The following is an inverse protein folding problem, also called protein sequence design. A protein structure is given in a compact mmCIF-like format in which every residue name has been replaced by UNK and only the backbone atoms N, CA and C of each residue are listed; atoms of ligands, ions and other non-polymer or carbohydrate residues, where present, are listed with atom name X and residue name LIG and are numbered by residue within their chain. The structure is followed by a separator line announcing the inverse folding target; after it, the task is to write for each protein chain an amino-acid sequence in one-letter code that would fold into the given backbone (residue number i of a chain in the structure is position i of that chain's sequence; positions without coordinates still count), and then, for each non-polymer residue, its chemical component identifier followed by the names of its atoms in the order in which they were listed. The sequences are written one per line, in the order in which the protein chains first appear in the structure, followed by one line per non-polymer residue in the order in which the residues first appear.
data_IF_713965134993
#
_entry.id   IF_713965134993
#
_cell.length_a   1.000
_cell.length_b   1.000
_cell.length_c   1.000
_cell.angle_alpha   90.00
_cell.angle_beta   90.00
_cell.angle_gamma   90.00
#
_symmetry.space_group_name_H-M   'P 1'
#
loop_
_entity.id
_entity.type
_entity.pdbx_description
1 polymer ?
#
# COMPACT_ATOMS: atom_id res chain seq x y z
N UNK A 1 -8.25 -0.80 -6.89
CA UNK A 1 -7.02 -0.66 -6.43
C UNK A 1 -5.93 -0.49 -7.74
N UNK A 2 -5.16 0.10 -7.48
CA UNK A 2 -4.08 0.77 -8.62
C UNK A 2 -2.96 0.46 -8.55
N UNK A 3 -2.27 -0.41 -8.90
CA UNK A 3 -0.81 -0.89 -8.95
C UNK A 3 0.27 0.21 -8.87
N UNK A 4 1.24 0.23 -8.24
CA UNK A 4 2.45 1.54 -8.62
C UNK A 4 3.29 1.03 -9.12
N UNK A 5 3.84 1.34 -10.16
CA UNK A 5 4.88 0.97 -10.83
C UNK A 5 6.13 1.47 -10.36
N UNK A 6 6.92 1.00 -9.25
CA UNK A 6 7.88 1.26 -8.59
C UNK A 6 9.40 0.86 -8.89
N UNK A 7 10.84 1.09 -8.09
CA UNK A 7 11.88 0.26 -7.82
C UNK A 7 11.71 -0.35 -6.90
N UNK A 8 11.02 -0.16 -5.75
CA UNK A 8 10.57 -0.42 -4.88
C UNK A 8 10.07 -2.43 -4.79
N UNK A 9 9.23 -2.97 -5.50
CA UNK A 9 9.14 -4.22 -6.28
C UNK A 9 10.40 -4.94 -5.70
N UNK A 10 10.78 -6.11 -5.21
CA UNK A 10 11.48 -7.30 -5.31
C UNK A 10 12.79 -6.62 -4.45
N UNK A 11 12.87 -5.44 -3.95
CA UNK A 11 13.70 -4.99 -2.86
C UNK A 11 13.84 -5.61 -1.85
N UNK A 12 14.73 -5.63 -1.12
CA UNK A 12 14.84 -6.16 0.05
C UNK A 12 16.00 -5.80 1.40
N UNK A 13 15.05 -5.55 2.39
CA UNK A 13 15.31 -4.66 3.54
C UNK A 13 15.88 -5.56 4.74
N UNK A 14 16.38 -5.30 5.52
CA UNK A 14 16.09 -5.60 7.00
C UNK A 14 14.85 -4.84 7.94
N UNK A 15 13.93 -5.34 8.80
CA UNK A 15 13.23 -4.59 9.09
C UNK A 15 13.02 -3.41 10.44
N UNK A 16 14.26 -3.70 11.03
CA UNK A 16 14.44 -2.77 12.24
C UNK A 16 15.19 -1.54 11.39
N UNK A 17 15.58 -1.62 9.85
CA UNK A 17 16.18 -0.63 9.56
C UNK A 17 15.23 0.21 8.72
N UNK A 18 14.32 -0.49 7.90
CA UNK A 18 13.53 0.37 7.11
C UNK A 18 12.27 0.85 8.13
N UNK A 19 11.78 0.16 9.12
CA UNK A 19 10.44 0.41 9.80
C UNK A 19 10.24 1.87 9.97
N UNK A 20 11.55 2.40 10.56
CA UNK A 20 11.14 3.77 11.03
C UNK A 20 11.12 5.10 10.54
N UNK A 21 12.20 4.08 8.54
CA UNK A 21 11.63 5.12 7.44
C UNK A 21 10.42 5.50 6.81
N UNK A 22 9.36 3.98 7.15
CA UNK A 22 8.02 3.98 6.89
C UNK A 22 7.26 4.87 7.91
N UNK A 23 7.71 4.55 8.94
CA UNK A 23 6.58 5.47 10.27
C UNK A 23 7.29 7.10 10.04
N UNK A 24 8.30 7.36 9.37
CA UNK A 24 8.42 9.17 9.14
C UNK A 24 7.66 9.38 7.79
N UNK A 25 7.03 8.39 7.40
CA UNK A 25 6.32 8.39 6.13
C UNK A 25 4.57 8.35 6.80
N UNK A 26 4.49 8.04 7.88
CA UNK A 26 2.92 7.73 8.19
C UNK A 26 3.05 6.32 7.57
N UNK A 27 3.77 5.68 7.29
CA UNK A 27 3.34 4.26 6.85
C UNK A 27 3.55 2.84 8.34
N UNK A 28 2.77 2.45 8.23
CA UNK A 28 2.69 1.41 10.14
C UNK A 28 2.19 -0.25 9.43
N UNK A 29 2.99 -1.10 10.39
CA UNK A 29 2.22 -2.29 10.42
C UNK A 29 0.77 -2.05 10.02
N UNK A 30 0.12 -3.16 8.79
CA UNK A 30 -1.49 -3.25 8.84
C UNK A 30 -1.83 -4.07 9.98
N UNK A 31 -2.73 -4.34 10.91
CA UNK A 31 -3.74 -5.21 11.78
C UNK A 31 -3.83 -6.31 11.11
N UNK A 32 -3.49 -7.17 10.01
CA UNK A 32 -4.07 -8.30 9.05
C UNK A 32 -2.50 -8.50 8.43
N UNK A 33 -1.85 -8.98 9.15
CA UNK A 33 -0.76 -9.87 8.74
C UNK A 33 -0.70 -11.94 8.80
N UNK A 34 0.16 -12.22 8.19
CA UNK A 34 -0.12 -13.54 8.47
C UNK A 34 1.60 -13.75 8.86
N UNK A 35 2.02 -15.04 9.37
CA UNK A 35 3.82 -15.25 9.61
C UNK A 35 4.89 -14.68 8.72
N UNK A 36 4.33 -15.13 7.55
CA UNK A 36 5.32 -14.79 6.58
C UNK A 36 5.07 -13.81 5.61
N UNK A 37 3.51 -13.07 5.77
CA UNK A 37 3.09 -11.92 4.76
C UNK A 37 2.62 -11.14 5.44
N UNK A 38 3.19 -9.35 5.38
CA UNK A 38 2.56 -8.73 5.56
C UNK A 38 2.39 -6.86 5.30
N UNK A 39 1.37 -6.19 5.36
CA UNK A 39 1.14 -5.04 4.89
C UNK A 39 1.87 -4.07 5.56
N UNK A 40 2.59 -3.19 4.84
CA UNK A 40 3.13 -1.22 5.41
C UNK A 40 1.26 -0.59 5.06
N UNK A 41 0.59 -0.05 5.65
CA UNK A 41 -0.33 0.53 5.35
C UNK A 41 -0.41 2.05 6.00
N UNK A 42 -0.80 3.06 5.25
CA UNK A 42 -0.81 4.51 5.30
C UNK A 42 -1.33 5.59 4.05
N UNK A 43 -2.18 6.01 5.68
CA UNK A 43 -3.25 6.73 4.43
C UNK A 43 -2.57 8.20 4.05
N UNK A 44 -2.65 8.01 2.44
CA UNK A 44 -2.88 9.05 1.43
C UNK A 44 -3.42 10.21 1.95
N UNK A 45 -4.77 10.36 2.20
CA UNK A 45 -6.16 11.09 1.85
C UNK A 45 -7.05 11.05 2.62
N UNK A 46 -7.79 11.79 3.37
CA UNK A 46 -9.19 11.11 4.18
C UNK A 46 -9.78 12.67 3.98
N UNK A 47 -10.59 12.29 3.29
CA UNK A 47 -12.11 13.40 3.67
C UNK A 47 -13.18 12.62 3.87
N UNK A 48 -14.18 12.98 4.91
CA UNK A 48 -15.67 12.12 5.28
C UNK A 48 -15.62 10.94 4.77
N UNK A 49 -16.36 9.96 4.57
CA UNK A 49 -16.70 8.44 4.10
C UNK A 49 -15.26 8.27 3.50
N UNK A 50 -14.64 9.11 2.37
CA UNK A 50 -13.67 8.65 1.37
C UNK A 50 -12.34 8.48 1.97
N UNK A 51 -11.51 7.21 2.25
CA UNK A 51 -10.44 7.15 2.62
C UNK A 51 -9.29 6.65 1.28
N UNK A 52 -8.23 7.34 1.20
CA UNK A 52 -7.10 6.43 -0.29
C UNK A 52 -6.31 5.61 1.22
N UNK A 53 -6.05 4.78 0.98
CA UNK A 53 -4.40 4.60 1.26
C UNK A 53 -3.44 3.27 0.43
N UNK A 54 -2.30 3.97 0.76
CA UNK A 54 -1.43 3.55 -0.10
C UNK A 54 -0.59 2.29 1.10
N UNK A 55 -1.09 1.10 0.19
CA UNK A 55 -0.44 0.15 0.45
C UNK A 55 0.64 -0.71 0.23
N UNK A 56 1.55 -1.07 0.95
CA UNK A 56 3.20 -1.93 0.75
C UNK A 56 3.37 -3.36 1.05
N UNK A 57 2.63 -4.30 0.53
CA UNK A 57 3.18 -5.67 0.70
C UNK A 57 4.52 -6.01 0.89
N UNK A 58 4.58 -6.79 1.63
CA UNK A 58 5.77 -7.41 2.07
C UNK A 58 5.76 -8.78 2.56
N UNK A 59 7.14 -10.08 2.27
CA UNK A 59 7.08 -11.28 2.59
C UNK A 59 8.10 -11.11 3.76
N UNK A 60 8.32 -11.81 4.76
CA UNK A 60 9.53 -12.52 5.42
C UNK A 60 10.37 -13.32 5.27
N UNK A 61 11.60 -13.49 4.74
CA UNK A 61 12.41 -14.11 3.97
C UNK A 61 13.09 -14.78 4.87
N UNK A 62 13.21 -14.44 6.14
CA UNK A 62 13.66 -14.78 7.19
C UNK A 62 14.35 -14.00 8.33
N UNK A 63 13.87 -14.58 9.89
CA UNK A 63 13.27 -14.39 10.94
C UNK A 63 12.09 -14.15 11.82
N UNK A 64 12.07 -13.37 12.17
CA UNK A 64 10.29 -13.29 12.48
C UNK A 64 9.87 -11.84 12.72
N UNK A 65 8.46 -11.44 12.06
CA UNK A 65 8.54 -10.42 12.29
C UNK A 65 8.22 -9.55 13.23
N UNK A 66 8.10 -8.34 13.56
CA UNK A 66 8.66 -7.45 14.81
C UNK A 66 10.16 -7.97 15.08
N UNK A 67 11.03 -8.65 14.82
CA UNK A 67 12.52 -8.64 15.32
C UNK A 67 13.35 -7.91 14.38
N UNK A 68 13.89 -6.85 15.08
CA UNK A 68 14.66 -5.99 14.08
C UNK A 68 15.46 -6.39 12.56
N UNK A 69 16.10 -7.65 13.22
CA UNK A 69 17.30 -8.81 11.87
C UNK A 69 16.24 -9.00 11.24
N UNK A 70 14.89 -9.48 11.10
CA UNK A 70 14.23 -9.82 9.97
C UNK A 70 14.58 -9.24 8.82
N UNK A 71 14.56 -10.41 7.90
CA UNK A 71 14.93 -10.13 6.03
C UNK A 71 13.26 -9.79 5.64
N UNK A 72 12.90 -8.56 4.73
CA UNK A 72 11.88 -8.71 4.46
C UNK A 72 11.86 -8.41 2.55
N UNK A 73 11.63 -9.17 2.01
CA UNK A 73 11.08 -8.43 0.38
C UNK A 73 10.04 -7.52 0.03
N UNK A 74 10.00 -6.99 -0.67
CA UNK A 74 8.67 -5.82 -1.51
C UNK A 74 8.42 -6.12 -2.38
N UNK A 75 6.91 -6.74 -1.80
CA UNK A 75 5.93 -6.76 -3.17
C UNK A 75 5.25 -5.47 -3.69
N UNK A 76 4.95 -5.35 -4.63
CA UNK A 76 4.12 -4.64 -5.65
C UNK A 76 3.07 -3.50 -5.07
N UNK A 77 3.60 -2.35 -4.45
CA UNK A 77 3.30 -1.23 -3.85
C UNK A 77 1.50 -0.73 -4.48
N UNK A 78 0.63 -0.99 -3.59
CA UNK A 78 -0.94 -0.29 -4.51
C UNK A 78 -1.39 1.09 -3.77
N UNK A 79 -2.54 1.46 -4.47
CA UNK A 79 -3.63 2.61 -3.70
C UNK A 79 -4.51 2.20 -3.71
N UNK A 80 -5.74 1.96 -2.60
CA UNK A 80 -6.70 1.12 -2.62
C UNK A 80 -7.86 2.10 -1.82
N UNK A 81 -8.99 2.39 -2.53
CA UNK A 81 -10.11 3.70 -1.90
C UNK A 81 -11.11 3.33 -1.04
N UNK A 82 -11.20 3.01 0.05
CA UNK A 82 -12.27 2.90 0.75
C UNK A 82 -12.80 4.02 1.00
N UNK A 83 -14.27 3.48 0.88
CA UNK A 83 -15.82 4.55 1.65
C UNK A 83 -16.35 4.02 2.46
N UNK A 84 -16.34 4.60 3.83
CA UNK A 84 -16.92 3.90 4.90
C UNK A 84 -18.72 4.58 4.91
N UNK A 85 -19.15 3.58 4.68
CA UNK A 85 -20.57 3.46 4.38
C UNK A 85 -21.15 4.29 6.14
N UNK A 86 -21.50 5.43 6.41
CA UNK A 86 -21.94 6.18 8.00
C UNK A 86 -23.19 6.24 7.62
N UNK A 87 -24.29 5.06 7.53
CA UNK A 87 -25.75 5.03 7.41
C UNK A 87 -26.28 3.43 7.45
N UNK A 88 -25.79 2.24 8.14
CA UNK A 88 -26.10 0.96 7.97
C UNK A 88 -25.50 0.32 9.91
N UNK A 89 -25.09 1.13 10.86
CA UNK A 89 -24.88 0.73 12.17
C UNK A 89 -26.32 0.90 12.92
N UNK A 90 -26.97 1.00 12.16
CA UNK A 90 -29.02 0.50 13.60
C UNK A 90 -29.05 -0.66 13.30
N UNK A 91 -28.68 -1.54 14.14
CA UNK A 91 -29.04 -2.82 14.50
C UNK A 91 -29.74 -4.05 13.68
N UNK A 92 -29.08 -4.76 13.90
CA UNK A 92 -29.48 -6.23 13.98
C UNK A 92 -30.06 -7.11 12.48
N UNK A 93 -29.30 -8.37 12.60
CA UNK A 93 -29.53 -9.65 11.78
C UNK A 93 -29.47 -8.92 9.98
N UNK A 94 -29.51 -10.07 9.49
CA UNK A 94 -29.78 -9.76 8.01
C UNK A 94 -28.62 -9.16 7.07
N UNK A 95 -27.93 -10.41 6.49
CA UNK A 95 -28.42 -10.54 4.63
C UNK A 95 -28.98 -9.64 4.29
N UNK A 96 -28.35 -8.69 3.08
CA UNK A 96 -28.85 -7.91 2.46
C UNK A 96 -28.24 -6.67 2.10
N UNK A 97 -26.76 -6.75 2.06
CA UNK A 97 -25.97 -5.28 1.12
C UNK A 97 -25.21 -5.66 -0.21
N UNK A 98 -27.01 -6.11 -1.02
CA UNK A 98 -26.46 -6.02 -2.47
C UNK A 98 -26.41 -4.49 -3.14
N UNK A 99 -25.16 -3.97 -2.83
CA UNK A 99 -25.21 -2.67 -3.71
C UNK A 99 -23.45 -2.95 -4.12
N UNK A 100 -23.10 -3.95 -4.30
CA UNK A 100 -21.73 -3.96 -5.26
C UNK A 100 -21.47 -3.11 -6.34
N UNK A 101 -21.89 -1.76 -6.34
CA UNK A 101 -21.39 -0.54 -7.52
C UNK A 101 -20.41 -0.58 -7.20
N UNK A 102 -19.57 -1.13 -8.01
CA UNK A 102 -18.17 -1.01 -8.76
C UNK A 102 -17.47 0.03 -8.41
N UNK A 103 -16.80 -0.78 -7.52
CA UNK A 103 -15.47 0.29 -6.35
C UNK A 103 -14.42 0.64 -7.55
N UNK A 104 -14.55 0.08 -8.34
CA UNK A 104 -14.19 0.90 -9.51
C UNK A 104 -14.47 1.42 -10.43
N UNK A 105 -14.84 2.71 -10.55
CA UNK A 105 -14.93 4.15 -11.41
C UNK A 105 -13.77 4.01 -12.02
N UNK A 106 -13.69 3.80 -13.23
CA UNK A 106 -12.58 4.00 -14.33
C UNK A 106 -12.73 5.28 -14.42
N UNK A 107 -11.98 6.67 -14.57
CA UNK A 107 -12.07 7.99 -14.64
C UNK A 107 -12.59 8.37 -16.54
N UNK A 108 -13.79 8.49 -16.75
CA UNK A 108 -14.18 9.04 -17.68
C UNK A 108 -13.70 9.85 -18.37
N UNK A 109 -12.26 10.03 -18.95
CA UNK A 109 -11.40 10.70 -19.84
C UNK A 109 -11.73 10.16 -20.92
N UNK A 110 -13.06 11.75 -21.63
CA UNK A 110 -13.15 11.58 -22.96
C UNK A 110 -11.86 12.94 -23.39
N UNK A 111 -10.84 12.53 -24.06
CA UNK A 111 -10.06 12.87 -24.85
C UNK A 111 -8.42 12.18 -25.17
N UNK A 112 -8.24 11.78 -26.38
CA UNK A 112 -6.43 11.10 -26.80
C UNK A 112 -6.11 10.60 -25.84
N UNK A 113 -5.22 9.48 -26.86
CA UNK A 113 -4.19 8.60 -26.18
C UNK A 113 -3.11 9.68 -25.87
N UNK A 114 -3.05 9.69 -24.49
CA UNK A 114 -1.95 10.08 -23.66
C UNK A 114 -2.69 9.21 -22.12
N UNK A 115 -1.93 8.17 -21.94
CA UNK A 115 -2.37 7.22 -20.62
C UNK A 115 -1.73 8.03 -19.40
N UNK A 116 -2.48 9.36 -18.77
CA UNK A 116 -2.43 10.12 -18.03
C UNK A 116 -2.92 9.15 -16.95
N UNK A 117 -1.71 9.16 -15.72
CA UNK A 117 -2.21 8.10 -14.69
C UNK A 117 -2.72 9.27 -13.44
N UNK A 118 -3.84 8.76 -12.77
CA UNK A 118 -4.43 9.15 -11.81
C UNK A 118 -3.54 10.16 -11.21
N UNK A 119 -4.05 11.15 -10.46
CA UNK A 119 -3.72 11.86 -9.03
C UNK A 119 -2.54 10.90 -8.05
N UNK A 120 -3.79 10.16 -7.68
CA UNK A 120 -3.18 9.05 -6.01
C UNK A 120 -2.69 8.25 -6.80
N UNK A 121 -2.03 7.86 -8.28
CA UNK A 121 -1.27 7.15 -8.80
C UNK A 121 0.51 7.42 -9.19
N UNK A 122 0.24 9.12 -8.66
CA UNK A 122 1.41 9.90 -8.58
C UNK A 122 1.87 10.16 -7.47
N UNK A 123 1.08 10.46 -6.39
CA UNK A 123 0.98 10.61 -4.97
C UNK A 123 1.74 9.83 -4.34
N UNK A 124 1.25 8.18 -4.80
CA UNK A 124 1.97 7.17 -4.36
C UNK A 124 3.15 6.97 -4.58
N UNK A 125 3.47 6.63 -6.17
CA UNK A 125 4.51 6.59 -6.48
C UNK A 125 5.27 7.56 -6.31
N UNK A 126 5.15 9.17 -5.76
CA UNK A 126 5.91 9.62 -4.77
C UNK A 126 6.56 9.71 -3.27
N UNK A 127 5.65 9.03 -2.97
CA UNK A 127 5.52 8.79 -1.27
C UNK A 127 6.79 7.37 -1.67
N UNK A 128 6.50 6.66 -2.22
CA UNK A 128 7.26 5.32 -2.67
C UNK A 128 8.79 5.53 -3.09
N UNK A 129 9.22 6.56 -3.75
CA UNK A 129 9.84 7.01 -3.98
C UNK A 129 10.83 7.45 -2.90
N UNK A 130 10.17 8.45 -1.76
CA UNK A 130 10.94 8.89 -0.94
C UNK A 130 11.43 8.35 -0.02
N UNK A 131 10.82 6.74 -0.13
CA UNK A 131 11.64 5.57 0.53
C UNK A 131 12.81 4.98 0.24
N UNK A 132 12.98 4.86 -1.38
CA UNK A 132 14.28 4.30 -1.92
C UNK A 132 14.97 5.32 -2.07
N UNK A 133 14.73 6.85 -2.03
CA UNK A 133 15.89 7.32 -1.81
C UNK A 133 16.24 7.81 -0.42
N UNK A 134 15.67 7.30 0.58
CA UNK A 134 15.89 7.31 2.13
C UNK A 134 17.04 6.55 2.70
N UNK A 135 16.84 5.05 1.99
CA UNK A 135 17.52 3.78 2.06
C UNK A 135 17.74 3.43 0.90
N UNK A 136 19.34 2.50 0.92
CA UNK A 136 19.92 2.16 -0.02
C UNK A 136 19.24 0.42 0.06
N UNK A 137 18.16 0.40 -0.40
CA UNK A 137 17.54 -0.75 -0.38
C UNK A 137 18.44 -1.95 -1.46
N UNK A 138 18.65 -3.24 -0.79
CA UNK A 138 19.60 -4.13 -1.63
C UNK A 138 18.63 -4.52 -3.19
N UNK A 139 19.36 -4.98 -4.04
CA UNK A 139 18.58 -5.21 -4.94
C UNK A 139 19.53 -6.76 -5.37
N UNK A 140 18.69 -7.41 -5.88
CA UNK A 140 19.34 -8.77 -6.08
C UNK A 140 20.15 -8.54 -7.21
N UNK A 141 20.55 -7.71 -7.93
CA UNK A 141 21.27 -7.55 -9.15
C UNK A 141 23.14 -7.42 -8.70
N UNK A 142 23.61 -8.04 -7.54
CA UNK A 142 24.55 -7.71 -7.17
C UNK A 142 24.75 -8.87 -6.19
N UNK A 143 25.07 -9.89 -6.90
CA UNK A 143 25.71 -11.50 -6.50
C UNK A 143 26.48 -11.82 -7.50
N UNK A 144 27.53 -11.34 -7.47
CA UNK A 144 29.01 -11.60 -8.34
C UNK A 144 29.62 -12.25 -7.99
#
# INVERSE_FOLDING_TARGET
MLKLETDLQGKQARFGDIYPILQEKNLTLGGNWDYDEAIFDGILYKEGPETIYLRIPFDVTSGMLEDPDTQIVFGQPFVLKHVANVGLDHEGDDLLATTGLNQFQSPEEKDGPIRRKSHWEEEGERVVQGIVESFPLLDERNIG
#
